data_IF_628966801221
#
_entry.id   IF_628966801221
#
_cell.length_a   1.000
_cell.length_b   1.000
_cell.length_c   1.000
_cell.angle_alpha   90.00
_cell.angle_beta   90.00
_cell.angle_gamma   90.00
#
_symmetry.space_group_name_H-M   'P 1'
#
loop_
_entity.id
_entity.type
_entity.pdbx_description
1 polymer ?
#
# COMPACT_ATOMS: atom_id res chain seq x y z
N UNK A 1 -21.09 -11.90 -72.88
CA UNK A 1 -21.18 -11.21 -71.16
C UNK A 1 -20.47 -12.00 -69.72
N UNK A 2 -19.53 -10.76 -69.27
CA UNK A 2 -18.83 -12.07 -67.93
C UNK A 2 -19.23 -10.54 -66.92
N UNK A 3 -19.55 -11.25 -65.62
CA UNK A 3 -19.67 -9.99 -64.71
C UNK A 3 -18.24 -9.30 -64.04
N UNK A 4 -17.88 -7.92 -64.22
CA UNK A 4 -16.97 -7.56 -63.12
C UNK A 4 -17.11 -7.87 -61.92
N UNK A 5 -16.26 -8.32 -60.77
CA UNK A 5 -16.24 -8.18 -59.62
C UNK A 5 -16.08 -7.14 -59.13
N UNK A 6 -16.71 -6.62 -58.10
CA UNK A 6 -17.00 -5.42 -57.22
C UNK A 6 -15.60 -5.65 -56.02
N UNK A 7 -14.67 -5.31 -56.23
CA UNK A 7 -13.35 -4.65 -55.00
C UNK A 7 -14.46 -4.20 -54.14
N UNK A 8 -14.09 -4.53 -52.57
CA UNK A 8 -14.51 -3.90 -51.47
C UNK A 8 -13.63 -2.44 -50.91
N UNK A 9 -14.36 -1.53 -50.67
CA UNK A 9 -13.70 -0.70 -50.61
C UNK A 9 -13.36 -0.48 -49.46
N UNK A 10 -12.10 -0.46 -48.96
CA UNK A 10 -11.23 -0.42 -47.60
C UNK A 10 -11.18 0.85 -46.70
N UNK A 11 -11.90 0.58 -45.76
CA UNK A 11 -11.83 2.45 -45.08
C UNK A 11 -10.44 2.91 -44.36
N UNK A 12 -10.81 3.76 -44.73
CA UNK A 12 -9.82 4.71 -44.46
C UNK A 12 -8.66 4.68 -43.02
N UNK A 13 -7.26 4.54 -42.97
CA UNK A 13 -7.01 4.47 -41.92
C UNK A 13 -6.56 5.52 -40.77
N UNK A 14 -7.57 5.60 -39.49
CA UNK A 14 -6.77 6.73 -38.83
C UNK A 14 -5.58 6.70 -38.14
N UNK A 15 -4.77 7.48 -39.08
CA UNK A 15 -3.47 7.99 -38.11
C UNK A 15 -3.58 8.30 -36.83
N UNK A 16 -3.53 7.57 -35.83
CA UNK A 16 -3.24 8.07 -34.30
C UNK A 16 -2.07 8.57 -34.25
N UNK A 17 -2.06 10.15 -33.93
CA UNK A 17 -0.62 11.29 -33.47
C UNK A 17 -0.23 10.13 -32.92
N UNK A 18 1.51 10.11 -32.61
CA UNK A 18 2.09 9.77 -31.42
C UNK A 18 2.49 11.08 -30.96
N UNK A 19 2.09 11.00 -29.21
CA UNK A 19 2.73 12.41 -28.51
C UNK A 19 4.05 12.71 -28.60
N UNK A 20 4.26 13.59 -29.57
CA UNK A 20 5.71 14.01 -29.08
C UNK A 20 6.10 14.38 -27.88
N UNK A 21 7.00 13.75 -27.42
CA UNK A 21 8.00 13.72 -26.05
C UNK A 21 8.51 14.92 -26.23
N UNK A 22 7.88 16.51 -26.17
CA UNK A 22 8.69 17.79 -25.74
C UNK A 22 9.26 17.01 -24.57
N UNK A 23 11.13 17.69 -24.63
CA UNK A 23 12.02 17.67 -23.04
C UNK A 23 11.73 19.11 -22.64
N UNK A 24 11.13 19.57 -22.22
CA UNK A 24 10.63 20.67 -21.93
C UNK A 24 11.00 20.61 -20.65
N UNK A 25 12.28 21.30 -19.94
CA UNK A 25 12.74 21.62 -18.78
C UNK A 25 11.78 22.06 -17.64
N UNK A 26 10.93 20.74 -17.47
CA UNK A 26 9.74 20.97 -15.88
C UNK A 26 10.89 21.56 -14.56
N UNK A 27 10.72 23.29 -14.75
CA UNK A 27 10.56 23.34 -13.74
C UNK A 27 9.94 23.32 -12.48
N UNK A 28 9.61 22.85 -11.46
CA UNK A 28 8.36 22.10 -10.45
C UNK A 28 8.33 23.74 -9.49
N UNK A 29 6.88 24.48 -9.78
CA UNK A 29 6.78 25.57 -8.50
C UNK A 29 6.57 24.84 -7.37
N UNK A 30 7.33 25.47 -6.61
CA UNK A 30 6.77 25.47 -4.96
C UNK A 30 5.59 24.98 -4.70
N UNK A 31 5.01 23.64 -4.28
CA UNK A 31 3.71 23.41 -4.03
C UNK A 31 3.03 24.56 -2.80
N UNK A 32 1.56 24.81 -2.96
CA UNK A 32 1.13 25.30 -1.67
C UNK A 32 1.00 24.25 -0.90
N UNK A 33 1.41 25.13 0.72
CA UNK A 33 1.31 23.95 2.00
C UNK A 33 0.02 23.53 2.49
N UNK A 34 -1.15 24.30 1.18
CA UNK A 34 -2.61 23.70 1.73
C UNK A 34 -3.61 23.43 -0.15
N UNK A 35 -3.62 22.65 -0.19
CA UNK A 35 -4.58 22.47 -1.70
C UNK A 35 -5.78 23.07 -1.33
N UNK A 36 -6.54 23.59 -2.05
CA UNK A 36 -7.96 24.00 -2.25
C UNK A 36 -8.75 22.96 -2.67
N UNK A 37 -10.17 22.66 -2.84
CA UNK A 37 -10.91 21.76 -3.32
C UNK A 37 -11.38 22.48 -5.03
N UNK A 38 -11.12 23.93 -5.53
CA UNK A 38 -11.10 24.96 -6.15
C UNK A 38 -10.15 24.06 -7.58
N UNK A 39 -9.15 23.75 -6.47
CA UNK A 39 -7.87 23.43 -7.83
C UNK A 39 -7.94 22.28 -8.68
N UNK A 40 -9.19 21.26 -7.99
CA UNK A 40 -9.06 19.89 -8.66
C UNK A 40 -10.14 19.85 -9.85
N UNK A 41 -10.80 21.32 -10.10
CA UNK A 41 -11.52 21.49 -11.08
C UNK A 41 -11.45 22.27 -12.29
N UNK A 42 -10.03 22.31 -12.69
CA UNK A 42 -9.80 22.70 -14.19
C UNK A 42 -9.12 21.29 -14.67
N UNK A 43 -9.04 21.22 -15.87
CA UNK A 43 -8.54 20.29 -16.76
C UNK A 43 -6.83 20.05 -17.14
N UNK A 44 -6.85 19.15 -17.27
CA UNK A 44 -5.75 17.96 -17.29
C UNK A 44 -4.35 18.27 -16.07
N UNK A 45 -4.56 19.38 -15.55
CA UNK A 45 -3.98 19.24 -13.79
C UNK A 45 -4.21 17.79 -13.16
N UNK A 46 -5.70 17.31 -13.01
CA UNK A 46 -6.17 16.52 -12.38
C UNK A 46 -5.78 15.04 -12.55
N UNK A 47 -5.84 15.17 -13.37
CA UNK A 47 -5.24 13.06 -13.86
C UNK A 47 -3.72 13.26 -13.33
N UNK A 48 -2.92 14.41 -13.56
CA UNK A 48 -1.64 13.79 -12.59
C UNK A 48 -1.52 13.99 -11.19
N UNK A 49 -2.36 14.95 -10.59
CA UNK A 49 -2.66 14.74 -9.04
C UNK A 49 -3.04 13.61 -8.66
N UNK A 50 -4.33 13.48 -9.94
CA UNK A 50 -5.22 11.83 -9.43
C UNK A 50 -4.18 11.22 -8.97
N UNK A 51 -3.47 10.57 -9.78
CA UNK A 51 -2.62 9.48 -9.85
C UNK A 51 -1.73 9.82 -8.72
N UNK A 52 -1.18 10.39 -8.50
CA UNK A 52 -0.27 11.22 -7.11
C UNK A 52 -1.19 11.04 -5.91
N UNK A 53 -1.89 11.42 -5.95
CA UNK A 53 -3.09 11.59 -4.57
C UNK A 53 -3.01 10.14 -4.13
N UNK A 54 -3.22 9.07 -5.45
CA UNK A 54 -3.70 7.49 -4.93
C UNK A 54 -2.22 7.37 -4.82
N UNK A 55 -1.46 7.17 -5.00
CA UNK A 55 -0.15 6.90 -4.94
C UNK A 55 0.13 7.32 -2.82
N UNK A 56 -0.02 8.02 -2.71
CA UNK A 56 0.08 8.74 -1.47
C UNK A 56 -0.91 8.30 -0.52
N UNK A 57 -2.44 8.08 -1.23
CA UNK A 57 -3.27 7.63 0.12
C UNK A 57 -3.40 6.19 0.33
N UNK A 58 -2.52 5.27 -0.80
CA UNK A 58 -1.95 4.04 -0.78
C UNK A 58 -0.57 3.80 0.13
N UNK A 59 0.30 4.27 0.06
CA UNK A 59 1.75 4.16 0.79
C UNK A 59 1.56 5.55 2.42
N UNK A 60 1.45 4.47 3.28
CA UNK A 60 1.64 4.46 4.68
C UNK A 60 3.19 5.04 4.92
N UNK A 61 3.06 6.09 5.99
CA UNK A 61 4.41 6.90 6.91
C UNK A 61 5.28 5.79 7.30
N UNK A 62 5.02 5.08 7.33
CA UNK A 62 6.46 4.26 7.90
C UNK A 62 6.82 3.28 6.55
N UNK A 63 6.49 3.27 5.56
CA UNK A 63 6.80 2.98 4.34
C UNK A 63 7.38 3.72 3.51
N UNK A 64 6.73 5.11 3.65
CA UNK A 64 7.11 6.41 2.72
C UNK A 64 8.63 6.79 3.47
N UNK A 65 9.13 6.52 5.06
CA UNK A 65 9.87 6.99 5.74
C UNK A 65 10.72 5.92 5.97
N UNK A 66 10.78 4.64 5.29
CA UNK A 66 11.35 3.56 5.42
C UNK A 66 11.73 3.41 7.19
N UNK A 67 10.76 3.03 7.62
CA UNK A 67 10.70 3.36 9.46
C UNK A 67 10.03 1.95 9.86
N UNK A 68 10.09 1.42 10.92
CA UNK A 68 8.96 0.41 11.70
C UNK A 68 7.59 1.57 12.26
N UNK A 69 6.51 0.65 11.73
CA UNK A 69 5.13 1.42 12.58
C UNK A 69 5.22 1.60 13.69
N UNK A 70 4.05 2.57 14.19
CA UNK A 70 4.12 2.74 15.59
C UNK A 70 2.61 2.03 15.96
N UNK A 71 2.67 1.37 17.43
CA UNK A 71 1.20 1.10 17.16
C UNK A 71 -0.19 1.35 16.84
N UNK A 72 0.26 3.00 17.16
CA UNK A 72 -1.38 3.07 16.67
C UNK A 72 -1.47 3.91 15.06
N UNK A 73 -0.97 3.08 14.52
CA UNK A 73 -0.32 3.65 12.79
C UNK A 73 -0.64 2.55 12.17
N UNK A 74 -0.64 0.87 13.05
CA UNK A 74 -1.11 -0.16 12.65
C UNK A 74 -2.39 -0.46 13.03
N UNK A 75 -2.74 -1.90 12.97
CA UNK A 75 -4.33 -2.08 12.88
C UNK A 75 -4.04 -3.03 14.50
N UNK A 76 -3.22 -2.65 15.17
CA UNK A 76 -3.04 -2.86 16.23
C UNK A 76 -3.99 -1.38 17.08
N UNK A 77 -3.98 -0.28 16.78
CA UNK A 77 -4.19 0.93 17.36
C UNK A 77 -6.00 1.25 16.95
N UNK A 78 -6.52 0.04 16.38
CA UNK A 78 -7.81 0.11 16.13
C UNK A 78 -8.87 0.39 17.04
N UNK A 79 -8.28 -0.08 18.98
CA UNK A 79 -9.02 -0.32 19.23
C UNK A 79 -9.42 -2.22 19.78
N UNK A 80 -9.65 -2.67 18.70
CA UNK A 80 -9.90 -4.21 18.78
C UNK A 80 -9.12 -5.33 19.22
N UNK A 81 -8.16 -4.46 20.04
CA UNK A 81 -6.89 -5.17 20.03
C UNK A 81 -6.78 -5.08 21.71
N UNK A 82 -6.40 -5.95 22.62
CA UNK A 82 -6.62 -5.83 23.85
C UNK A 82 -4.79 -5.67 24.28
N UNK A 83 -4.76 -5.18 24.82
CA UNK A 83 -3.07 -4.52 24.98
C UNK A 83 -3.02 -5.30 26.41
N UNK A 84 -1.77 -6.63 26.39
CA UNK A 84 -1.25 -7.16 27.57
C UNK A 84 -0.52 -6.55 28.16
N UNK A 85 0.03 -6.94 29.09
CA UNK A 85 1.64 -6.87 29.98
C UNK A 85 3.02 -7.14 29.44
N UNK A 86 2.97 -8.28 28.23
CA UNK A 86 4.01 -8.32 27.51
C UNK A 86 4.68 -7.66 26.41
N UNK A 87 5.73 -7.93 26.59
CA UNK A 87 6.66 -7.13 25.36
C UNK A 87 7.73 -7.80 24.82
N UNK A 88 7.54 -7.99 23.56
CA UNK A 88 9.05 -8.73 22.68
C UNK A 88 9.62 -7.71 21.91
N UNK A 89 11.23 -7.79 22.42
CA UNK A 89 12.11 -6.90 21.65
C UNK A 89 11.71 -4.94 21.96
N UNK A 90 10.99 -4.95 22.78
CA UNK A 90 10.27 -3.49 22.89
C UNK A 90 9.34 -3.21 22.75
N UNK A 91 8.40 -4.08 21.59
CA UNK A 91 6.88 -3.96 21.19
C UNK A 91 6.27 -4.40 22.15
N UNK A 92 4.66 -3.78 22.29
CA UNK A 92 4.07 -4.12 23.10
C UNK A 92 3.21 -5.00 22.19
N UNK A 93 2.63 -6.39 22.91
CA UNK A 93 1.70 -7.80 22.61
C UNK A 93 0.36 -7.49 22.91
N UNK A 94 -0.72 -7.52 21.83
CA UNK A 94 -2.05 -7.39 21.91
C UNK A 94 -2.80 -8.67 21.45
N UNK A 95 -3.80 -9.20 22.52
CA UNK A 95 -4.37 -10.23 22.09
C UNK A 95 -5.58 -9.61 21.41
N UNK A 96 -6.31 -10.25 20.53
CA UNK A 96 -7.67 -10.45 19.99
C UNK A 96 -8.00 -12.19 19.41
N UNK A 97 -8.88 -12.58 19.82
CA UNK A 97 -9.51 -13.80 19.19
C UNK A 97 -8.49 -14.90 19.81
N UNK A 98 -7.77 -14.60 21.11
CA UNK A 98 -7.22 -15.84 20.82
C UNK A 98 -5.48 -15.90 20.37
N UNK A 99 -5.14 -15.17 19.93
CA UNK A 99 -4.48 -14.85 19.27
C UNK A 99 -3.33 -13.67 19.57
N UNK A 100 -1.88 -13.76 19.89
CA UNK A 100 -1.33 -12.56 20.01
C UNK A 100 -0.78 -11.87 19.33
N UNK A 101 -0.27 -10.77 18.83
CA UNK A 101 -0.19 -9.86 17.73
C UNK A 101 1.27 -8.63 18.63
N UNK A 102 2.54 -8.83 17.97
CA UNK A 102 3.16 -7.60 17.55
C UNK A 102 4.02 -6.58 16.77
N UNK A 103 3.89 -5.86 16.38
CA UNK A 103 4.73 -4.62 15.69
C UNK A 103 6.06 -5.88 15.81
N UNK A 104 6.58 -6.39 14.19
CA UNK A 104 8.15 -6.66 13.95
C UNK A 104 8.87 -5.06 14.42
N UNK A 105 10.01 -5.14 15.05
CA UNK A 105 10.82 -4.07 15.39
C UNK A 105 11.77 -4.37 14.38
N UNK A 106 12.23 -4.91 14.43
CA UNK A 106 13.61 -5.27 12.99
C UNK A 106 13.13 -4.81 11.36
N UNK A 107 12.52 -5.24 11.07
CA UNK A 107 11.88 -5.13 9.88
C UNK A 107 11.23 -3.91 9.28
N UNK A 108 11.45 -2.63 8.76
CA UNK A 108 11.10 -1.34 8.12
C UNK A 108 10.50 -1.20 6.81
N UNK A 109 9.87 -0.28 6.63
CA UNK A 109 8.95 0.24 5.65
C UNK A 109 7.83 -1.39 4.66
N UNK A 110 8.38 -1.51 3.51
CA UNK A 110 7.41 -2.02 2.89
C UNK A 110 7.88 -3.87 3.37
N UNK A 111 8.55 -4.07 4.22
CA UNK A 111 9.12 -5.48 4.84
C UNK A 111 8.31 -5.34 6.12
N UNK A 112 7.46 -4.20 6.84
CA UNK A 112 7.18 -4.71 8.34
C UNK A 112 5.89 -5.04 8.14
N UNK A 113 6.15 -5.74 9.39
CA UNK A 113 4.75 -7.05 9.75
C UNK A 113 4.50 -7.10 10.72
N UNK A 114 3.26 -7.39 11.12
CA UNK A 114 2.86 -8.07 12.81
C UNK A 114 3.56 -9.61 12.15
N UNK A 115 4.21 -10.13 13.86
CA UNK A 115 4.59 -10.84 14.05
C UNK A 115 3.17 -12.02 15.04
N UNK A 116 2.83 -13.24 14.47
CA UNK A 116 1.22 -13.41 15.30
C UNK A 116 1.83 -15.29 16.12
N UNK A 117 0.90 -15.09 17.30
CA UNK A 117 0.95 -16.48 17.55
C UNK A 117 -0.33 -16.66 18.14
N UNK A 118 -0.69 -18.23 18.46
CA UNK A 118 -1.92 -18.76 18.82
C UNK A 118 -1.57 -18.68 20.57
N UNK A 119 -2.82 -19.23 21.24
CA UNK A 119 -2.86 -19.02 22.37
C UNK A 119 -1.85 -19.90 23.41
N UNK A 120 -1.00 -20.74 23.06
CA UNK A 120 -0.02 -21.10 23.51
C UNK A 120 1.29 -20.36 23.28
N UNK A 121 1.39 -19.56 22.15
CA UNK A 121 2.53 -18.64 21.83
C UNK A 121 3.44 -18.86 20.86
N UNK A 122 2.58 -20.57 20.24
CA UNK A 122 3.98 -20.74 18.93
C UNK A 122 3.07 -20.02 17.47
N UNK A 123 4.39 -19.60 17.32
CA UNK A 123 4.63 -18.38 16.18
C UNK A 123 3.56 -19.17 14.64
N UNK A 124 2.60 -18.26 14.39
CA UNK A 124 1.77 -18.94 13.43
C UNK A 124 1.92 -18.30 11.80
N UNK A 125 2.52 -16.65 11.88
CA UNK A 125 2.97 -16.37 10.86
C UNK A 125 2.58 -14.70 10.67
N UNK A 126 3.36 -14.43 9.69
CA UNK A 126 2.95 -12.66 9.58
C UNK A 126 1.84 -12.18 9.41
N UNK A 127 1.82 -11.01 9.74
CA UNK A 127 0.01 -10.25 9.45
C UNK A 127 0.76 -8.98 8.64
N UNK A 128 -0.28 -8.68 7.79
CA UNK A 128 -0.11 -7.29 6.93
C UNK A 128 -0.49 -6.34 8.38
N UNK A 129 0.04 -5.01 8.20
CA UNK A 129 0.01 -4.44 9.31
C UNK A 129 -0.67 -3.05 9.56
N UNK A 130 -2.01 -3.15 8.31
CA UNK A 130 -3.00 -2.02 8.11
C UNK A 130 -4.15 -3.25 8.61
N UNK A 131 -4.38 -4.60 7.95
CA UNK A 131 -5.34 -5.15 7.91
C UNK A 131 -5.17 -5.99 9.07
N UNK A 132 -4.16 -6.83 9.53
CA UNK A 132 -4.43 -7.82 10.04
C UNK A 132 -4.66 -9.43 9.26
N UNK A 133 -4.65 -9.31 8.40
CA UNK A 133 -4.62 -10.51 7.66
C UNK A 133 -2.56 -11.13 7.36
N UNK A 134 -3.74 -12.41 7.64
CA UNK A 134 -2.03 -13.23 8.09
C UNK A 134 -1.63 -13.45 6.40
N UNK A 135 -0.36 -13.69 6.52
CA UNK A 135 0.11 -13.85 5.19
C UNK A 135 0.23 -15.51 5.24
N UNK A 136 0.15 -16.31 4.16
CA UNK A 136 -0.10 -17.50 4.24
C UNK A 136 1.61 -18.28 4.04
N UNK A 137 1.72 -19.59 4.82
CA UNK A 137 3.33 -19.57 5.15
C UNK A 137 4.55 -18.79 5.27
N UNK A 138 4.18 -18.50 6.48
CA UNK A 138 5.45 -17.42 6.84
C UNK A 138 5.31 -18.16 8.49
N UNK A 139 5.05 -19.27 8.81
CA UNK A 139 4.74 -20.02 10.03
C UNK A 139 6.31 -20.54 10.36
N UNK A 140 6.88 -19.59 11.71
CA UNK A 140 7.84 -20.33 12.18
C UNK A 140 7.94 -21.18 13.48
N UNK A 141 8.13 -22.12 13.45
CA UNK A 141 8.02 -23.34 14.34
C UNK A 141 9.38 -23.15 15.73
N UNK A 142 10.14 -22.30 15.37
CA UNK A 142 11.57 -21.89 16.51
C UNK A 142 11.02 -21.15 16.85
N UNK A 143 10.12 -19.78 16.80
CA UNK A 143 9.52 -18.32 17.18
C UNK A 143 8.30 -18.92 18.32
N UNK A 144 8.85 -18.16 19.23
CA UNK A 144 7.42 -18.49 20.33
C UNK A 144 7.42 -17.25 21.52
N UNK A 145 6.28 -16.79 21.73
CA UNK A 145 6.09 -16.10 22.28
C UNK A 145 6.70 -16.40 23.60
N UNK A 146 7.64 -15.21 24.13
CA UNK A 146 8.23 -15.03 25.67
C UNK A 146 6.95 -15.49 26.64
N UNK A 147 7.43 -16.36 27.62
CA UNK A 147 6.34 -16.86 28.74
C UNK A 147 6.12 -15.38 29.47
#
# INVERSE_FOLDING_TARGET
MIPIPRVPVVPPVTTIPKPDLDTGNFSFPSLPKVLSAQDLANGIVGWFIGDYIQKIAKETDWERDNRVPLDNETILGSGSYTSTKKRVKGAKVFEKDGKYYHRDTLHKGKGSHLEVYDKHGKHIGEADPRTGELKPGTADLNKKLPK
#
